data_IF_922792777495
#
_entry.id   IF_922792777495
#
_cell.length_a   1.000
_cell.length_b   1.000
_cell.length_c   1.000
_cell.angle_alpha   90.00
_cell.angle_beta   90.00
_cell.angle_gamma   90.00
#
_symmetry.space_group_name_H-M   'P 1'
#
loop_
_entity.id
_entity.type
_entity.pdbx_description
1 polymer ?
#
# COMPACT_ATOMS: atom_id res chain seq x y z
N UNK A 1 7.93 -25.42 14.32
CA UNK A 1 6.12 -25.95 14.42
C UNK A 1 5.19 -25.42 13.81
N UNK A 2 4.94 -25.88 12.23
CA UNK A 2 3.99 -24.62 11.53
C UNK A 2 2.49 -24.74 12.00
N UNK A 3 1.73 -23.74 12.25
CA UNK A 3 0.38 -23.73 12.21
C UNK A 3 -0.43 -24.21 11.28
N UNK A 4 -1.30 -25.60 11.59
CA UNK A 4 -2.29 -26.13 10.76
C UNK A 4 -2.91 -25.01 10.31
N UNK A 5 -3.12 -24.18 8.94
CA UNK A 5 -4.41 -23.66 8.04
C UNK A 5 -4.91 -24.20 8.66
N UNK A 6 -6.70 -23.80 9.77
CA UNK A 6 -7.76 -23.94 9.64
C UNK A 6 -8.72 -23.03 8.39
N UNK A 7 -9.43 -23.54 7.73
CA UNK A 7 -10.19 -22.79 7.26
C UNK A 7 -11.50 -22.45 7.54
N UNK A 8 -11.64 -21.57 7.95
CA UNK A 8 -13.14 -20.91 8.74
C UNK A 8 -13.53 -20.08 7.90
N UNK A 9 -14.98 -20.43 7.86
CA UNK A 9 -15.88 -18.99 7.04
C UNK A 9 -16.10 -17.84 7.89
N UNK A 10 -15.68 -17.05 6.82
CA UNK A 10 -15.81 -15.54 8.11
C UNK A 10 -17.16 -15.15 8.53
N UNK A 11 -17.50 -14.96 9.52
CA UNK A 11 -18.86 -14.68 9.88
C UNK A 11 -19.54 -13.47 9.44
N UNK A 12 -20.19 -12.80 9.08
CA UNK A 12 -20.60 -11.35 8.08
C UNK A 12 -21.76 -11.28 9.58
N UNK A 13 -22.16 -10.17 9.57
CA UNK A 13 -23.35 -9.41 9.99
C UNK A 13 -24.13 -9.60 9.35
N UNK A 14 -25.81 -9.64 9.42
CA UNK A 14 -26.65 -9.08 8.41
C UNK A 14 -26.82 -7.73 7.75
N UNK A 15 -26.10 -6.93 8.31
CA UNK A 15 -26.09 -5.33 7.67
C UNK A 15 -24.77 -5.82 6.57
N UNK A 16 -23.63 -6.15 6.89
CA UNK A 16 -22.67 -6.52 5.94
C UNK A 16 -23.15 -7.24 4.83
N UNK A 17 -23.47 -8.40 4.97
CA UNK A 17 -23.94 -9.13 3.96
C UNK A 17 -25.08 -8.28 3.07
N UNK A 18 -26.04 -7.66 3.49
CA UNK A 18 -27.00 -7.11 2.87
C UNK A 18 -25.93 -5.60 2.03
N UNK A 19 -25.25 -5.46 2.54
CA UNK A 19 -23.83 -4.27 1.79
C UNK A 19 -23.25 -4.79 0.85
N UNK A 20 -22.89 -6.45 0.97
CA UNK A 20 -22.02 -6.92 -0.12
C UNK A 20 -23.05 -7.85 -1.12
N UNK A 21 -24.14 -7.84 -0.39
CA UNK A 21 -25.48 -8.49 -1.53
C UNK A 21 -25.88 -7.15 -2.63
N UNK A 22 -25.63 -5.75 -2.48
CA UNK A 22 -26.00 -5.12 -3.05
C UNK A 22 -25.20 -4.65 -4.04
N UNK A 23 -24.12 -4.60 -3.54
CA UNK A 23 -22.64 -3.81 -4.20
C UNK A 23 -22.72 -5.27 -5.59
N UNK A 24 -22.78 -6.02 -5.21
CA UNK A 24 -22.75 -7.26 -6.39
C UNK A 24 -24.02 -7.16 -7.31
N UNK A 25 -24.89 -7.00 -6.83
CA UNK A 25 -26.18 -6.94 -7.40
C UNK A 25 -26.26 -5.66 -9.00
N UNK A 26 -26.19 -4.45 -8.23
CA UNK A 26 -24.96 -3.08 -9.08
C UNK A 26 -24.40 -3.68 -9.62
N UNK A 27 -23.14 -4.47 -9.66
CA UNK A 27 -22.41 -4.60 -10.48
C UNK A 27 -21.98 -5.76 -11.60
N UNK A 28 -23.49 -6.81 -10.85
CA UNK A 28 -23.91 -7.62 -12.38
C UNK A 28 -24.90 -7.11 -13.19
N UNK A 29 -25.54 -6.19 -12.80
CA UNK A 29 -26.97 -5.08 -13.50
C UNK A 29 -25.76 -4.27 -14.28
N UNK A 30 -25.18 -3.21 -13.68
CA UNK A 30 -24.11 -2.35 -14.69
C UNK A 30 -23.49 -2.82 -15.30
N UNK A 31 -22.24 -3.19 -14.93
CA UNK A 31 -21.63 -4.05 -15.43
C UNK A 31 -20.50 -2.51 -15.76
N UNK A 32 -20.03 -2.27 -15.28
CA UNK A 32 -19.27 -0.91 -15.50
C UNK A 32 -17.79 -0.96 -16.16
N UNK A 33 -17.27 -0.32 -16.92
CA UNK A 33 -16.06 -0.68 -17.83
C UNK A 33 -15.28 0.36 -16.79
N UNK A 34 -14.06 -0.66 -16.60
CA UNK A 34 -12.93 -0.11 -16.18
C UNK A 34 -12.64 1.58 -16.09
N UNK A 35 -12.92 2.04 -17.18
CA UNK A 35 -12.60 3.36 -17.17
C UNK A 35 -13.94 4.44 -16.51
N UNK A 36 -15.66 3.64 -16.72
CA UNK A 36 -16.47 4.13 -15.93
C UNK A 36 -15.97 3.98 -14.25
N UNK A 37 -15.95 3.07 -13.83
CA UNK A 37 -15.19 2.56 -12.26
C UNK A 37 -13.66 4.23 -12.17
N UNK A 38 -13.19 4.09 -12.67
CA UNK A 38 -11.80 4.97 -12.47
C UNK A 38 -12.31 6.48 -12.41
N UNK A 39 -13.56 6.60 -13.38
CA UNK A 39 -14.13 7.82 -13.81
C UNK A 39 -14.69 8.63 -12.29
N UNK A 40 -15.55 7.38 -11.95
CA UNK A 40 -16.46 8.07 -11.20
C UNK A 40 -16.03 8.05 -9.92
N UNK A 41 -14.44 7.18 -9.45
CA UNK A 41 -13.04 7.34 -8.31
C UNK A 41 -13.84 6.10 -7.62
N UNK A 42 -14.99 5.05 -8.08
CA UNK A 42 -14.94 3.97 -7.16
C UNK A 42 -13.85 3.01 -7.91
N UNK A 43 -12.63 3.23 -8.50
CA UNK A 43 -11.86 2.35 -8.73
C UNK A 43 -10.81 3.71 -8.78
N UNK A 44 -9.33 2.84 -8.32
CA UNK A 44 -8.55 3.56 -8.45
C UNK A 44 -7.59 3.07 -9.70
N UNK A 45 -7.10 3.91 -10.82
CA UNK A 45 -6.63 3.73 -11.89
C UNK A 45 -5.81 1.93 -11.98
N UNK A 46 -5.35 1.41 -12.60
CA UNK A 46 -4.45 -0.19 -12.77
C UNK A 46 -3.31 0.81 -12.81
N UNK A 47 -2.44 -0.07 -11.54
CA UNK A 47 -1.34 0.10 -11.53
C UNK A 47 -0.76 -0.71 -12.03
N UNK A 48 0.60 -0.67 -13.40
CA UNK A 48 1.69 -1.58 -13.67
C UNK A 48 2.15 -2.75 -12.65
N UNK A 49 2.39 -3.70 -12.99
CA UNK A 49 2.82 -4.69 -12.46
C UNK A 49 4.10 -4.26 -11.68
N UNK A 50 5.31 -3.73 -12.65
CA UNK A 50 6.42 -2.81 -12.10
C UNK A 50 6.21 -1.24 -11.33
N UNK A 51 5.46 -1.09 -11.20
CA UNK A 51 4.92 0.05 -10.36
C UNK A 51 4.71 -0.54 -9.09
N UNK A 52 3.99 -1.56 -8.72
CA UNK A 52 3.93 -2.30 -7.90
C UNK A 52 4.79 -3.14 -7.10
N UNK A 53 5.86 -3.30 -8.02
CA UNK A 53 7.01 -4.30 -7.36
C UNK A 53 7.93 -2.83 -6.81
N UNK A 54 7.97 -1.68 -7.73
CA UNK A 54 8.77 -0.94 -7.01
C UNK A 54 8.28 -0.28 -5.85
N UNK A 55 6.62 0.31 -5.42
CA UNK A 55 6.05 0.45 -4.42
C UNK A 55 6.67 -0.52 -3.32
N UNK A 56 6.46 -1.98 -3.48
CA UNK A 56 7.08 -2.88 -2.68
C UNK A 56 8.23 -3.22 -1.97
N UNK A 57 9.43 -2.84 -2.88
CA UNK A 57 10.67 -2.23 -2.71
C UNK A 57 10.68 -1.42 -2.16
N UNK A 58 10.40 -0.22 -2.11
CA UNK A 58 10.71 1.17 -1.34
C UNK A 58 10.06 0.74 0.22
N UNK A 59 8.50 -0.35 0.48
CA UNK A 59 7.94 0.06 1.24
C UNK A 59 8.95 -1.30 2.31
N UNK A 60 9.60 -2.47 1.76
CA UNK A 60 10.41 -3.16 2.30
C UNK A 60 11.57 -2.33 2.94
N UNK A 61 12.01 -1.52 1.75
CA UNK A 61 13.49 -0.68 2.73
C UNK A 61 13.37 0.30 3.63
N UNK A 62 12.62 1.02 3.28
CA UNK A 62 11.98 1.66 4.85
C UNK A 62 11.69 0.93 5.68
N UNK A 63 11.05 -0.07 5.94
CA UNK A 63 10.91 -1.41 6.83
C UNK A 63 12.09 -1.45 7.49
N UNK A 64 13.10 -2.00 6.74
CA UNK A 64 14.12 -2.17 7.14
C UNK A 64 15.21 -1.70 8.04
N UNK A 65 15.28 -0.05 7.27
CA UNK A 65 15.72 0.97 7.83
C UNK A 65 15.50 1.74 9.76
N UNK A 66 14.08 0.97 9.36
CA UNK A 66 13.84 1.69 10.90
C UNK A 66 13.82 0.61 11.70
N UNK A 67 13.48 -0.54 11.63
CA UNK A 67 14.51 -2.32 12.50
C UNK A 67 15.74 -2.46 12.75
N UNK A 68 16.30 -1.71 11.32
CA UNK A 68 18.29 -1.84 11.85
C UNK A 68 18.02 -0.78 12.96
N UNK A 69 17.55 0.73 12.96
CA UNK A 69 17.83 1.39 14.13
C UNK A 69 16.85 1.11 15.42
N UNK A 70 16.56 -0.07 15.54
CA UNK A 70 15.67 -0.64 16.06
C UNK A 70 14.12 0.55 16.91
N UNK A 71 13.87 1.22 15.56
CA UNK A 71 12.90 2.06 16.05
C UNK A 71 11.68 1.70 15.88
N UNK A 72 10.48 1.66 16.99
CA UNK A 72 9.30 1.16 17.05
C UNK A 72 8.34 1.88 15.90
N UNK A 73 7.32 1.55 15.86
CA UNK A 73 5.97 1.97 14.94
C UNK A 73 6.07 3.37 15.56
N UNK A 74 5.96 3.58 17.08
CA UNK A 74 5.39 4.38 18.21
C UNK A 74 6.31 5.79 18.09
N UNK A 75 7.85 5.33 18.31
CA UNK A 75 8.56 6.36 18.40
C UNK A 75 8.75 7.49 17.00
N UNK A 76 8.66 5.96 15.70
CA UNK A 76 8.28 6.90 14.24
C UNK A 76 7.23 8.15 14.00
N UNK A 77 6.43 7.30 14.56
CA UNK A 77 4.76 8.43 14.64
C UNK A 77 5.15 9.44 15.57
N UNK A 78 5.74 9.20 16.47
CA UNK A 78 6.07 10.73 17.79
C UNK A 78 7.23 11.78 17.15
N UNK A 79 8.11 11.20 16.02
CA UNK A 79 9.45 11.54 15.61
C UNK A 79 9.06 12.61 14.64
N UNK A 80 8.22 11.49 13.28
CA UNK A 80 7.54 12.13 12.16
C UNK A 80 6.04 13.13 12.29
N UNK A 81 5.34 12.87 13.58
CA UNK A 81 4.18 13.83 13.50
C UNK A 81 3.22 12.78 12.34
N UNK A 82 3.30 11.26 12.25
CA UNK A 82 2.28 10.55 11.28
C UNK A 82 1.70 9.86 12.01
N UNK A 83 0.77 9.66 11.41
CA UNK A 83 -0.03 8.45 12.26
C UNK A 83 0.26 7.12 12.09
N UNK A 84 0.33 6.36 13.32
CA UNK A 84 0.63 5.03 13.75
C UNK A 84 0.55 4.01 12.59
N UNK A 85 -0.54 3.52 12.27
CA UNK A 85 -0.96 2.79 11.02
C UNK A 85 -1.04 3.55 9.89
N UNK A 86 -0.73 4.65 9.28
CA UNK A 86 -0.21 5.38 8.14
C UNK A 86 0.93 4.39 7.59
N UNK A 87 1.90 5.08 9.02
CA UNK A 87 3.18 4.34 8.63
C UNK A 87 3.55 2.49 8.47
N UNK A 88 2.68 2.24 9.17
CA UNK A 88 2.01 0.37 9.06
C UNK A 88 2.03 0.15 8.26
N UNK A 89 0.97 0.57 6.87
CA UNK A 89 -0.02 0.36 5.99
C UNK A 89 1.62 0.87 4.49
N UNK A 90 2.01 2.00 5.19
CA UNK A 90 3.48 2.12 4.21
C UNK A 90 4.20 1.15 3.91
N UNK A 91 5.02 1.38 4.92
CA UNK A 91 5.99 -0.32 5.60
C UNK A 91 5.40 -1.55 5.10
N UNK A 92 4.35 -1.91 4.83
CA UNK A 92 3.72 -2.94 4.14
C UNK A 92 3.63 -3.21 2.63
N UNK A 93 3.11 -1.98 2.11
CA UNK A 93 2.97 -1.73 0.42
C UNK A 93 1.79 -1.45 0.26
N UNK A 94 0.75 -1.01 1.05
CA UNK A 94 -0.24 -0.92 1.21
C UNK A 94 -1.20 0.31 0.98
N UNK A 95 -0.13 1.49 0.84
CA UNK A 95 -0.37 2.74 0.33
C UNK A 95 0.01 3.39 -0.75
N UNK A 96 -0.79 2.89 -2.12
CA UNK A 96 -0.46 3.12 -3.40
C UNK A 96 0.34 4.60 -3.86
N UNK A 97 -0.42 5.66 -3.09
CA UNK A 97 -0.34 7.11 -3.31
C UNK A 97 0.94 7.48 -2.45
N UNK A 98 1.91 6.81 -2.37
CA UNK A 98 3.08 7.49 -0.87
C UNK A 98 3.84 8.82 -2.04
N UNK A 99 3.88 9.53 -1.36
CA UNK A 99 4.93 10.73 -2.06
C UNK A 99 6.07 10.64 -1.67
N UNK A 100 6.80 11.32 -2.59
CA UNK A 100 8.31 11.24 -2.04
C UNK A 100 8.50 12.27 -0.73
N UNK A 101 7.81 13.29 -0.29
CA UNK A 101 7.86 13.96 0.90
C UNK A 101 7.30 12.81 1.77
N UNK A 102 6.44 11.85 1.96
CA UNK A 102 6.66 10.94 3.17
C UNK A 102 7.44 10.20 3.49
N UNK A 103 8.10 9.57 2.32
CA UNK A 103 9.49 8.54 2.19
C UNK A 103 10.66 9.42 2.89
N UNK A 104 10.59 10.59 2.45
CA UNK A 104 11.79 11.25 2.71
C UNK A 104 11.53 11.72 4.59
N UNK A 105 10.90 11.79 5.27
CA UNK A 105 10.19 12.26 6.59
C UNK A 105 10.94 11.13 7.09
N UNK A 106 10.22 10.07 6.58
CA UNK A 106 10.61 8.83 7.30
C UNK A 106 11.75 8.28 7.11
N UNK A 107 12.66 8.61 6.31
CA UNK A 107 14.54 7.84 6.05
C UNK A 107 14.84 9.15 7.13
N UNK A 108 14.77 10.86 7.06
CA UNK A 108 15.17 11.04 8.07
C UNK A 108 14.99 11.06 9.62
N UNK A 109 14.01 10.32 9.76
CA UNK A 109 13.10 9.98 11.42
C UNK A 109 14.69 9.12 11.86
N UNK A 110 14.72 7.78 10.52
CA UNK A 110 15.29 6.81 10.69
C UNK A 110 16.96 7.20 10.61
N UNK A 111 17.60 8.61 10.45
CA UNK A 111 18.84 8.51 10.59
C UNK A 111 19.45 8.63 8.88
N UNK A 112 18.58 8.33 7.76
CA UNK A 112 18.64 7.78 6.50
C UNK A 112 18.65 9.40 5.60
N UNK A 113 19.37 9.19 4.43
CA UNK A 113 19.14 10.13 3.38
C UNK A 113 18.68 9.17 2.08
N UNK A 114 17.46 10.12 1.87
CA UNK A 114 17.28 9.02 0.30
C UNK A 114 18.32 10.09 -0.65
N UNK A 115 18.62 8.97 -2.00
CA UNK A 115 19.33 9.66 -2.64
C UNK A 115 18.63 9.35 -3.95
N UNK A 116 18.25 9.91 -4.90
CA UNK A 116 17.39 9.49 -6.47
C UNK A 116 18.55 9.41 -7.69
N UNK A 117 18.48 7.94 -8.29
CA UNK A 117 19.83 8.10 -10.14
C UNK A 117 18.48 7.85 -10.72
N UNK A 118 18.60 7.87 -11.68
CA UNK A 118 18.33 7.73 -13.23
C UNK A 118 18.94 6.77 -14.18
N UNK A 119 18.81 5.63 -14.17
CA UNK A 119 19.40 4.39 -15.28
C UNK A 119 18.58 4.90 -16.84
N UNK A 120 19.58 4.27 -17.47
CA UNK A 120 19.14 4.09 -19.00
C UNK A 120 17.65 2.29 -19.00
N UNK A 121 16.99 2.57 -19.35
CA UNK A 121 16.07 1.82 -19.52
C UNK A 121 16.43 0.52 -20.47
N UNK A 122 17.31 -0.85 -20.28
CA UNK A 122 17.55 -1.22 -21.03
C UNK A 122 16.99 -1.71 -22.66
N UNK A 123 15.86 -1.53 -22.54
CA UNK A 123 14.90 -1.85 -23.27
C UNK A 123 14.28 -0.99 -24.54
N UNK A 124 14.67 0.62 -24.32
CA UNK A 124 14.44 1.92 -24.68
C UNK A 124 15.74 2.90 -25.05
N UNK A 125 16.87 2.29 -24.69
CA UNK A 125 18.05 2.65 -24.97
C UNK A 125 18.35 2.46 -26.51
N UNK A 126 17.92 3.30 -27.13
CA UNK A 126 18.83 3.54 -28.99
C UNK A 126 19.98 3.89 -28.80
#
# INVERSE_FOLDING_TARGET
>A
MARQRVHCKIERSPGEMARIKALRDSFQKERPSLETLVESGEYMAPTTLGEFLDIKAIAHALKEMRQHVKMSLAEAASITGMDRAAISRLENGLCANTTINTINRLAHAYGKRLTFSVEDEPELAR
#
